data_IF_345085771234
#
_entry.id   IF_345085771234
#
_cell.length_a   1.000
_cell.length_b   1.000
_cell.length_c   1.000
_cell.angle_alpha   90.00
_cell.angle_beta   90.00
_cell.angle_gamma   90.00
#
_symmetry.space_group_name_H-M   'P 1'
#
loop_
_entity.id
_entity.type
_entity.pdbx_description
1 polymer ?
#
# COMPACT_ATOMS: atom_id res chain seq x y z
N UNK A 1 10.92 27.95 -17.20
CA UNK A 1 11.63 26.86 -16.15
C UNK A 1 10.64 25.49 -16.00
N UNK A 2 10.74 24.67 -16.76
CA UNK A 2 9.92 23.44 -16.72
C UNK A 2 9.79 22.63 -15.16
N UNK A 3 8.39 22.90 -14.63
CA UNK A 3 8.80 21.80 -13.39
C UNK A 3 9.31 20.96 -13.61
N UNK A 4 10.03 19.94 -13.51
CA UNK A 4 10.70 18.59 -13.98
C UNK A 4 9.17 17.58 -12.64
N UNK A 5 8.37 17.32 -13.21
CA UNK A 5 7.29 16.46 -12.35
C UNK A 5 8.04 15.26 -12.57
N UNK A 6 8.52 14.92 -11.31
CA UNK A 6 8.98 13.39 -10.90
C UNK A 6 7.68 12.67 -11.66
N UNK A 7 8.53 11.73 -12.74
CA UNK A 7 7.58 11.04 -14.04
C UNK A 7 7.40 9.38 -12.49
N UNK A 8 6.48 9.84 -11.94
CA UNK A 8 6.10 8.23 -11.20
C UNK A 8 5.85 7.27 -11.89
N UNK A 9 5.82 6.17 -11.57
CA UNK A 9 6.03 5.04 -12.15
C UNK A 9 5.51 3.37 -10.93
N UNK A 10 5.34 2.87 -11.85
CA UNK A 10 4.30 1.61 -10.96
C UNK A 10 4.60 0.71 -12.12
N UNK A 11 5.22 -0.87 -11.37
CA UNK A 11 5.13 -2.24 -11.89
C UNK A 11 4.59 -3.35 -10.68
N UNK A 12 4.51 -4.27 -11.43
CA UNK A 12 4.43 -5.69 -10.51
C UNK A 12 5.33 -6.17 -9.86
N UNK A 13 5.96 -6.53 -8.87
CA UNK A 13 6.82 -7.11 -8.31
C UNK A 13 6.65 -8.38 -8.81
N UNK A 14 7.66 -9.67 -9.65
CA UNK A 14 7.58 -10.98 -9.75
C UNK A 14 8.10 -11.54 -8.88
N UNK A 15 8.16 -12.65 -8.28
CA UNK A 15 8.45 -13.45 -7.29
C UNK A 15 10.14 -13.36 -7.65
N UNK A 16 10.51 -13.72 -8.47
CA UNK A 16 12.04 -13.87 -8.89
C UNK A 16 12.63 -12.55 -8.42
N UNK A 17 11.77 -11.52 -8.65
CA UNK A 17 12.80 -9.95 -8.28
C UNK A 17 12.58 -9.73 -6.78
N UNK A 18 12.04 -10.25 -6.13
CA UNK A 18 12.06 -9.91 -4.48
C UNK A 18 13.52 -9.65 -3.99
N UNK A 19 14.11 -10.37 -3.98
CA UNK A 19 15.33 -10.85 -3.31
C UNK A 19 16.19 -9.31 -3.82
N UNK A 20 16.14 -8.88 -5.24
CA UNK A 20 16.68 -7.40 -5.43
C UNK A 20 15.77 -6.45 -4.80
N UNK A 21 14.68 -6.46 -4.46
CA UNK A 21 14.08 -4.70 -3.59
C UNK A 21 14.13 -5.79 -2.71
N UNK A 22 13.90 -6.69 -1.68
CA UNK A 22 13.34 -6.90 -0.84
C UNK A 22 13.89 -5.97 0.44
N UNK A 23 15.32 -5.53 0.64
CA UNK A 23 16.29 -5.08 1.42
C UNK A 23 15.46 -3.25 1.40
N UNK A 24 15.04 -2.62 -0.16
CA UNK A 24 14.72 -1.66 -0.05
C UNK A 24 13.53 -1.15 -0.03
N UNK A 25 12.65 -2.04 -0.23
CA UNK A 25 10.89 -2.08 0.36
C UNK A 25 11.37 -2.54 1.91
N UNK A 26 11.30 -3.13 2.53
CA UNK A 26 11.84 -2.82 3.96
C UNK A 26 12.40 -1.90 4.66
N UNK A 27 13.14 -1.28 4.04
CA UNK A 27 13.75 -0.02 4.75
C UNK A 27 12.48 1.04 5.13
N UNK A 28 11.99 1.22 3.45
CA UNK A 28 11.03 1.91 3.28
C UNK A 28 9.47 2.05 4.71
N UNK A 29 9.27 0.81 4.80
CA UNK A 29 8.44 0.32 5.85
C UNK A 29 8.59 0.43 7.25
N UNK A 30 10.28 -0.10 7.41
CA UNK A 30 10.89 0.19 8.79
C UNK A 30 11.07 1.76 9.44
N UNK A 31 11.39 2.29 8.18
CA UNK A 31 11.66 3.93 8.45
C UNK A 31 9.89 4.66 9.01
N UNK A 32 8.96 3.89 8.12
CA UNK A 32 7.79 4.56 8.50
C UNK A 32 7.44 4.59 9.56
N UNK A 33 7.03 3.21 10.09
CA UNK A 33 6.47 2.71 11.12
C UNK A 33 7.05 2.21 12.38
N UNK A 34 8.80 2.52 12.14
CA UNK A 34 9.61 2.01 13.87
C UNK A 34 8.59 3.19 14.81
N UNK A 35 8.45 4.08 14.71
CA UNK A 35 7.93 4.89 15.67
C UNK A 35 6.23 4.93 15.66
N UNK A 36 5.36 4.13 15.25
CA UNK A 36 4.47 4.24 14.91
C UNK A 36 3.68 2.07 16.01
N UNK A 37 4.30 1.75 15.18
CA UNK A 37 4.01 0.26 15.93
C UNK A 37 5.46 -0.79 16.05
N UNK A 38 6.25 0.10 17.29
CA UNK A 38 7.33 -0.64 17.16
C UNK A 38 7.57 -2.10 17.75
N UNK A 39 8.14 -2.99 17.33
CA UNK A 39 8.22 -4.50 17.43
C UNK A 39 8.75 -4.42 18.67
N UNK A 40 9.91 -4.04 19.29
CA UNK A 40 11.36 -4.93 20.22
C UNK A 40 12.27 -5.37 19.64
N UNK A 41 12.31 -5.86 18.50
CA UNK A 41 13.05 -6.57 17.78
C UNK A 41 14.00 -5.66 17.09
N UNK A 42 15.31 -6.52 16.93
CA UNK A 42 16.43 -5.76 16.08
C UNK A 42 15.81 -5.42 14.68
N UNK A 43 16.42 -4.44 13.70
CA UNK A 43 15.90 -4.05 12.41
C UNK A 43 16.19 -5.45 11.63
N UNK A 44 17.37 -6.07 11.37
CA UNK A 44 17.42 -7.56 10.89
C UNK A 44 16.35 -8.77 11.52
N UNK A 45 16.29 -8.59 12.78
CA UNK A 45 15.24 -9.48 13.13
C UNK A 45 13.59 -9.50 12.47
N UNK A 46 13.26 -8.21 12.59
CA UNK A 46 12.07 -7.87 11.67
C UNK A 46 12.21 -8.02 10.30
N UNK A 47 13.21 -7.64 9.69
CA UNK A 47 13.12 -7.78 7.74
C UNK A 47 13.16 -9.48 7.95
N UNK A 48 14.31 -10.32 8.63
CA UNK A 48 13.73 -11.85 8.09
C UNK A 48 12.07 -12.33 8.36
N UNK A 49 11.43 -11.76 10.23
CA UNK A 49 10.20 -11.64 9.33
C UNK A 49 9.46 -11.79 8.79
N UNK A 50 9.24 -10.30 8.47
CA UNK A 50 8.59 -9.29 7.00
C UNK A 50 9.35 -10.22 6.02
N UNK A 51 10.22 -10.40 5.34
CA UNK A 51 10.66 -11.08 4.12
C UNK A 51 9.88 -12.41 4.48
N UNK A 52 9.74 -13.20 4.88
CA UNK A 52 9.48 -14.84 5.00
C UNK A 52 8.04 -14.52 4.95
N UNK A 53 7.34 -13.34 5.57
CA UNK A 53 5.58 -13.13 5.66
C UNK A 53 5.47 -12.86 3.70
N UNK A 54 6.34 -12.07 3.14
CA UNK A 54 6.19 -11.53 1.81
C UNK A 54 6.45 -12.77 1.19
N UNK A 55 7.24 -13.75 1.05
CA UNK A 55 7.96 -14.85 0.26
C UNK A 55 6.33 -16.10 0.31
N UNK A 56 5.67 -15.94 1.16
CA UNK A 56 4.27 -16.83 1.85
C UNK A 56 3.56 -16.18 0.95
N UNK A 57 3.18 -15.18 1.27
CA UNK A 57 2.13 -14.12 0.34
C UNK A 57 2.21 -14.48 -0.90
N UNK A 58 3.28 -14.59 -1.71
CA UNK A 58 3.56 -14.14 -2.88
C UNK A 58 3.61 -15.70 -3.95
N UNK A 59 3.12 -16.63 -2.88
CA UNK A 59 2.73 -18.34 -3.56
C UNK A 59 1.50 -18.00 -3.93
N UNK A 60 0.16 -17.04 -3.51
CA UNK A 60 -1.23 -16.62 -4.04
C UNK A 60 -1.08 -15.60 -5.40
N UNK A 61 -2.09 -16.31 -6.25
CA UNK A 61 -2.36 -15.49 -7.40
C UNK A 61 -3.15 -14.36 -6.58
N UNK A 62 -3.81 -14.27 -5.83
CA UNK A 62 -4.49 -13.61 -5.46
C UNK A 62 -4.09 -12.23 -4.57
N UNK A 63 -2.66 -12.39 -4.30
CA UNK A 63 -1.49 -11.61 -3.77
C UNK A 63 -0.95 -10.84 -4.71
N UNK A 64 -1.04 -9.73 -4.56
CA UNK A 64 0.17 -8.51 -5.69
C UNK A 64 0.75 -7.62 -5.02
N UNK A 65 2.24 -6.92 -5.25
CA UNK A 65 2.98 -6.43 -4.72
C UNK A 65 3.18 -5.37 -6.12
N UNK A 66 2.91 -3.95 -5.97
CA UNK A 66 3.51 -2.91 -6.75
C UNK A 66 4.66 -2.10 -6.18
N UNK A 67 5.42 -2.00 -7.19
CA UNK A 67 7.00 -1.41 -6.56
C UNK A 67 6.30 -0.01 -7.27
N UNK A 68 6.51 1.05 -6.91
CA UNK A 68 6.35 2.57 -6.89
C UNK A 68 7.77 3.00 -7.17
N UNK A 69 8.09 4.16 -8.33
CA UNK A 69 9.63 4.53 -8.68
C UNK A 69 9.58 5.48 -9.35
N UNK A 70 10.89 6.99 -8.68
CA UNK A 70 11.16 7.64 -9.87
C UNK A 70 11.43 7.40 -10.58
N UNK A 71 10.98 7.55 -12.00
CA UNK A 71 11.82 6.94 -13.18
C UNK A 71 12.29 7.98 -13.79
N UNK A 72 12.72 9.33 -13.45
CA UNK A 72 13.79 10.02 -13.69
C UNK A 72 14.90 9.62 -12.68
N UNK A 73 15.03 9.25 -11.60
CA UNK A 73 16.09 9.06 -10.98
C UNK A 73 15.71 7.60 -10.47
N UNK A 74 15.23 6.45 -11.19
CA UNK A 74 15.39 5.28 -11.19
C UNK A 74 15.56 4.84 -9.58
N UNK A 75 15.07 5.39 -8.41
CA UNK A 75 14.83 5.32 -7.01
C UNK A 75 13.62 4.40 -6.81
N UNK A 76 13.52 3.74 -5.94
CA UNK A 76 12.26 3.03 -5.42
C UNK A 76 11.67 4.06 -4.43
N UNK A 77 10.66 4.62 -4.18
CA UNK A 77 10.20 5.38 -3.22
C UNK A 77 9.19 5.08 -2.52
N UNK A 78 8.60 3.78 -3.01
CA UNK A 78 7.31 3.55 -1.78
C UNK A 78 6.87 1.60 -2.96
N UNK A 79 5.95 1.07 -1.99
CA UNK A 79 5.21 -0.05 -2.83
C UNK A 79 3.98 0.15 -1.97
N UNK A 80 2.90 -0.77 -3.01
CA UNK A 80 1.78 -1.17 -2.39
C UNK A 80 1.36 -2.74 -2.64
N UNK A 81 0.71 -3.34 -1.18
CA UNK A 81 0.32 -4.40 -1.65
C UNK A 81 -1.33 -4.72 -1.64
N UNK A 82 -1.70 -5.50 -2.29
CA UNK A 82 -3.42 -5.78 -1.91
C UNK A 82 -3.38 -7.02 -2.51
N UNK A 83 -4.80 -7.60 -2.05
CA UNK A 83 -5.21 -8.76 -2.43
C UNK A 83 -5.97 -8.71 -2.89
N UNK A 84 -6.72 -9.74 -3.78
CA UNK A 84 -8.56 -9.65 -3.98
C UNK A 84 -8.83 -11.39 -3.52
N UNK A 85 -10.03 -11.28 -3.22
CA UNK A 85 -10.45 -12.85 -2.89
C UNK A 85 -12.21 -12.29 -2.83
N UNK A 86 -12.54 -13.44 -3.75
CA UNK A 86 -14.43 -13.14 -4.50
C UNK A 86 -14.71 -11.72 -4.82
N UNK A 87 -15.11 -10.92 -4.24
CA UNK A 87 -15.80 -9.76 -4.45
C UNK A 87 -15.01 -8.42 -3.78
N UNK A 88 -13.56 -8.90 -3.06
CA UNK A 88 -13.30 -8.32 -2.06
C UNK A 88 -11.87 -7.66 -2.65
N UNK A 89 -11.84 -6.41 -2.45
CA UNK A 89 -10.11 -5.78 -2.81
C UNK A 89 -10.06 -5.12 -1.54
N UNK A 90 -8.65 -6.03 -0.85
CA UNK A 90 -8.42 -5.75 0.21
C UNK A 90 -6.90 -4.69 0.52
N UNK A 91 -6.46 -3.73 0.52
CA UNK A 91 -5.73 -2.94 0.65
C UNK A 91 -4.66 -3.25 1.94
N UNK A 92 -3.87 -3.94 1.79
CA UNK A 92 -2.54 -4.64 2.94
C UNK A 92 -1.83 -3.75 3.35
N UNK A 93 -1.02 -2.86 2.53
CA UNK A 93 0.20 -2.14 2.90
C UNK A 93 0.24 -0.99 1.64
N UNK A 94 0.12 -0.24 2.45
CA UNK A 94 1.19 1.38 1.20
C UNK A 94 2.08 1.99 2.23
N UNK A 95 3.38 2.13 1.55
CA UNK A 95 4.78 2.05 1.93
C UNK A 95 5.23 3.20 0.80
N UNK A 96 5.33 4.71 1.63
CA UNK A 96 6.08 5.87 0.69
C UNK A 96 7.13 6.79 1.19
N UNK A 97 8.04 6.44 1.13
CA UNK A 97 9.23 7.55 1.56
C UNK A 97 8.64 8.60 1.76
N UNK A 98 9.07 9.32 2.99
CA UNK A 98 8.65 10.10 4.04
C UNK A 98 9.07 11.49 2.89
N UNK A 99 10.07 11.61 2.58
CA UNK A 99 10.27 13.03 1.08
C UNK A 99 9.29 12.54 0.05
N UNK A 100 8.81 11.92 -0.01
CA UNK A 100 7.78 11.90 -1.08
C UNK A 100 6.23 11.90 -0.54
N UNK A 101 5.94 11.88 0.64
CA UNK A 101 4.68 11.55 0.70
C UNK A 101 3.95 12.95 0.65
N UNK A 102 2.82 13.00 0.65
CA UNK A 102 2.16 14.06 0.09
C UNK A 102 2.50 14.98 -1.12
N UNK A 103 3.26 14.18 -2.04
CA UNK A 103 4.26 15.18 -3.57
C UNK A 103 3.16 14.30 -4.70
N UNK A 104 3.39 14.88 -5.57
CA UNK A 104 3.31 14.07 -6.89
C UNK A 104 1.66 13.12 -7.23
N UNK A 105 0.66 13.24 -6.13
CA UNK A 105 -0.10 12.84 -6.70
C UNK A 105 -0.29 11.30 -6.23
N UNK A 106 1.21 10.77 -5.74
CA UNK A 106 1.11 9.39 -5.98
C UNK A 106 0.06 8.78 -5.78
N UNK A 107 -1.00 8.52 -4.64
CA UNK A 107 -1.94 7.75 -4.36
C UNK A 107 -3.12 8.15 -5.31
N UNK A 108 -3.23 9.17 -6.40
CA UNK A 108 -4.78 9.17 -7.32
C UNK A 108 -3.49 8.27 -8.30
N UNK A 109 -3.12 8.56 -8.99
CA UNK A 109 -2.14 7.89 -9.69
C UNK A 109 -1.70 6.19 -9.61
N UNK A 110 -1.50 6.38 -8.33
CA UNK A 110 -1.51 4.55 -7.90
C UNK A 110 -2.85 3.80 -8.18
N UNK A 111 -4.06 4.12 -7.67
CA UNK A 111 -5.19 4.30 -7.57
C UNK A 111 -5.81 4.27 -8.84
N UNK A 112 -5.57 4.86 -9.76
CA UNK A 112 -5.85 4.70 -11.49
C UNK A 112 -5.13 3.55 -12.11
N UNK A 113 -3.67 3.26 -11.21
CA UNK A 113 -3.20 2.19 -12.56
C UNK A 113 -3.53 0.80 -11.66
N UNK A 114 -4.30 0.60 -9.99
CA UNK A 114 -4.61 -0.73 -9.31
C UNK A 114 -6.06 -0.50 -10.18
N UNK A 115 -6.80 0.00 -10.41
CA UNK A 115 -8.12 0.17 -11.10
C UNK A 115 -8.28 -0.39 -12.46
N UNK A 116 -7.18 -0.03 -13.19
CA UNK A 116 -7.23 -0.21 -14.80
C UNK A 116 -6.86 -2.14 -14.87
N UNK A 117 -6.00 -2.59 -13.53
CA UNK A 117 -5.59 -4.17 -13.54
C UNK A 117 -6.13 -4.63 -12.78
N UNK A 118 -7.45 -4.53 -11.67
CA UNK A 118 -8.41 -5.26 -11.76
C UNK A 118 -9.27 -5.85 -12.34
N UNK A 119 -9.00 -7.33 -12.22
CA UNK A 119 -9.92 -8.14 -13.42
C UNK A 119 -11.23 -8.24 -12.94
N UNK A 120 -10.90 -8.67 -11.44
CA UNK A 120 -11.96 -9.18 -10.43
C UNK A 120 -13.58 -8.17 -10.46
N UNK A 121 -14.73 -8.52 -10.57
CA UNK A 121 -15.53 -7.92 -10.38
C UNK A 121 -15.53 -8.02 -8.54
N UNK A 122 -15.05 -6.44 -8.60
CA UNK A 122 -14.97 -5.81 -6.85
C UNK A 122 -16.46 -5.43 -6.49
N UNK A 123 -16.83 -5.69 -5.41
CA UNK A 123 -17.74 -4.88 -5.05
C UNK A 123 -17.26 -3.97 -3.30
N UNK A 124 -16.51 -4.71 -2.42
CA UNK A 124 -16.52 -3.99 -0.99
C UNK A 124 -14.55 -3.63 -1.23
N UNK A 125 -14.82 -2.69 -0.41
CA UNK A 125 -12.75 -2.50 -0.32
C UNK A 125 -12.53 -2.68 1.27
N UNK A 126 -11.62 -2.97 1.70
CA UNK A 126 -11.26 -3.73 3.08
C UNK A 126 -10.08 -3.02 2.99
N UNK A 127 -9.88 -2.90 4.47
CA UNK A 127 -8.04 -2.49 4.57
C UNK A 127 -8.06 -2.64 6.32
N UNK A 128 -6.73 -2.77 7.10
CA UNK A 128 -6.68 -2.57 8.33
C UNK A 128 -5.48 -1.59 8.76
N UNK A 129 -5.57 -1.04 9.75
CA UNK A 129 -5.26 0.47 10.46
C UNK A 129 -4.92 0.18 11.52
N UNK A 130 -3.64 0.60 12.39
CA UNK A 130 -3.32 0.75 13.68
C UNK A 130 -3.57 1.64 13.87
N UNK A 131 -4.41 1.42 15.15
CA UNK A 131 -5.13 2.73 16.20
C UNK A 131 -4.55 4.02 16.66
N UNK A 132 -3.22 3.80 16.42
CA UNK A 132 -2.04 5.02 16.28
C UNK A 132 -1.69 5.29 15.09
N UNK A 133 -2.43 5.15 13.80
CA UNK A 133 -1.84 5.35 12.95
C UNK A 133 -2.92 6.13 12.35
N UNK A 134 -3.37 7.63 13.07
CA UNK A 134 -4.72 8.62 12.60
C UNK A 134 -4.04 8.82 10.92
N UNK A 135 -2.96 9.16 10.46
CA UNK A 135 -2.68 9.52 9.47
C UNK A 135 -3.61 8.65 8.28
N UNK A 136 -3.21 6.88 8.53
CA UNK A 136 -3.75 6.10 7.61
C UNK A 136 -5.52 6.02 7.90
N UNK A 137 -5.53 5.95 8.94
CA UNK A 137 -7.38 6.58 9.14
C UNK A 137 -8.35 7.20 8.73
N UNK A 138 -7.49 8.24 8.44
CA UNK A 138 -7.52 9.66 8.03
C UNK A 138 -7.67 9.43 6.23
N UNK A 139 -6.93 9.06 5.70
CA UNK A 139 -6.90 8.42 4.22
C UNK A 139 -7.63 7.73 3.76
N UNK A 140 -8.26 6.48 4.94
CA UNK A 140 -8.96 5.52 4.29
C UNK A 140 -10.20 6.26 4.64
N UNK A 141 -10.58 7.34 5.40
CA UNK A 141 -11.87 7.54 5.55
C UNK A 141 -12.28 8.34 4.86
N UNK A 142 -11.02 9.39 3.87
CA UNK A 142 -11.77 9.81 2.54
C UNK A 142 -12.26 9.31 1.20
N UNK A 143 -11.23 7.53 1.30
CA UNK A 143 -11.48 6.64 0.44
C UNK A 143 -12.80 6.08 0.58
N UNK A 144 -13.53 6.72 1.82
CA UNK A 144 -15.38 6.18 1.63
C UNK A 144 -14.78 5.13 2.50
N UNK A 145 -13.90 4.47 3.25
CA UNK A 145 -14.13 3.26 3.99
C UNK A 145 -14.63 3.89 5.76
N UNK A 146 -15.52 3.01 6.20
CA UNK A 146 -15.97 2.58 7.67
C UNK A 146 -14.85 1.92 8.72
N UNK A 147 -15.10 2.21 9.67
CA UNK A 147 -14.54 1.08 11.42
C UNK A 147 -16.00 0.24 11.11
N UNK A 148 -15.74 -1.22 10.79
CA UNK A 148 -16.39 -2.08 11.18
C UNK A 148 -16.15 -3.15 11.89
N UNK A 149 -15.25 -3.03 12.47
CA UNK A 149 -14.54 -4.02 13.86
C UNK A 149 -12.98 -3.50 14.01
N UNK A 150 -12.47 -4.85 14.51
CA UNK A 150 -11.27 -4.69 15.14
C UNK A 150 -10.63 -5.86 14.85
N UNK A 151 -9.17 -6.03 14.31
CA UNK A 151 -8.23 -7.37 14.66
C UNK A 151 -8.48 -7.96 15.51
N UNK A 152 -7.94 -9.38 15.95
CA UNK A 152 -8.36 -10.23 17.11
C UNK A 152 -7.10 -9.81 18.31
N UNK A 153 -6.43 -8.85 17.75
CA UNK A 153 -5.51 -8.83 18.92
C UNK A 153 -5.70 -6.88 19.32
N UNK A 154 -7.16 -6.74 19.01
CA UNK A 154 -7.53 -5.70 19.07
C UNK A 154 -6.75 -4.18 19.05
N UNK A 155 -5.41 -4.57 17.85
CA UNK A 155 -4.28 -3.17 18.03
C UNK A 155 -4.72 -2.38 16.89
N UNK A 156 -5.53 -3.21 15.69
CA UNK A 156 -5.95 -2.77 14.03
C UNK A 156 -7.61 -1.94 14.38
N UNK A 157 -8.02 -1.04 13.65
CA UNK A 157 -9.64 -0.97 12.86
C UNK A 157 -9.44 -1.97 11.63
N UNK A 158 -10.31 -2.65 11.70
CA UNK A 158 -10.54 -3.30 10.41
C UNK A 158 -11.84 -2.14 9.79
N UNK A 159 -11.44 -1.69 8.51
CA UNK A 159 -12.32 -1.00 7.96
C UNK A 159 -13.09 -1.84 6.14
N UNK A 160 -14.14 -1.29 6.14
CA UNK A 160 -14.39 -1.55 4.97
C UNK A 160 -15.34 -0.39 4.22
N UNK A 161 -15.36 -0.30 3.15
CA UNK A 161 -16.51 0.79 2.08
C UNK A 161 -16.63 0.25 1.07
N UNK A 162 -17.63 0.80 0.02
CA UNK A 162 -17.99 -0.11 -1.18
C UNK A 162 -16.66 0.60 -1.96
N UNK A 163 -16.72 -0.55 -3.03
CA UNK A 163 -16.14 0.01 -4.53
C UNK A 163 -16.72 0.60 -5.43
N UNK A 164 -17.62 1.08 -5.20
CA UNK A 164 -18.18 2.24 -5.94
C UNK A 164 -17.97 3.97 -5.29
N UNK A 165 -18.05 3.75 -3.95
CA UNK A 165 -17.24 5.02 -3.10
C UNK A 165 -15.67 5.18 -3.69
N UNK A 166 -14.60 4.04 -3.50
CA UNK A 166 -13.62 4.14 -4.14
C UNK A 166 -13.41 4.63 -5.33
N UNK A 167 -14.03 4.10 -6.71
CA UNK A 167 -13.99 4.69 -7.74
C UNK A 167 -14.79 6.36 -8.27
N UNK A 168 -15.54 6.59 -6.90
CA UNK A 168 -16.16 7.82 -6.76
C UNK A 168 -15.17 8.79 -6.72
N UNK A 169 -14.80 8.62 -5.26
CA UNK A 169 -13.38 9.24 -5.25
C UNK A 169 -12.16 9.37 -6.02
N UNK A 170 -12.02 8.62 -6.58
CA UNK A 170 -10.93 8.69 -7.59
C UNK A 170 -11.51 9.80 -8.58
N UNK A 171 -12.32 9.28 -9.90
CA UNK A 171 -13.38 10.37 -10.75
C UNK A 171 -13.09 11.44 -9.69
N UNK A 172 -13.98 11.72 -8.67
CA UNK A 172 -13.47 13.25 -8.08
C UNK A 172 -12.41 14.27 -7.82
N UNK A 173 -11.63 13.37 -8.06
CA UNK A 173 -10.16 14.03 -7.55
C UNK A 173 -9.29 14.37 -9.08
N UNK A 174 -10.25 13.86 -9.99
CA UNK A 174 -9.83 13.91 -11.18
C UNK A 174 -9.79 15.12 -12.46
N UNK A 175 -10.83 15.93 -11.56
CA UNK A 175 -11.60 17.54 -12.31
C UNK A 175 -10.47 18.57 -11.79
#
# INVERSE_FOLDING_TARGET
>A
MEKNSAMVEFSYLEKNELDKYARMLFSILFDNMVNIAPTGNSREEDYKSWYKAVCGEMQSDKRHIIVISNGNMKEIIGFFKYSTNESVFTMEEIQIKRSYQGKYNIFKTLYGFVLEHIAEEIRFVEAYADKKNTKSLGILGKLGLSIIGENKNGISYHLRGTYEALVKWYKKESV
#
